data_IF_264580585439
#
_entry.id   IF_264580585439
#
_cell.length_a   1.000
_cell.length_b   1.000
_cell.length_c   1.000
_cell.angle_alpha   90.00
_cell.angle_beta   90.00
_cell.angle_gamma   90.00
#
_symmetry.space_group_name_H-M   'P 1'
#
loop_
_entity.id
_entity.type
_entity.pdbx_description
1 polymer ?
#
# COMPACT_ATOMS: atom_id res chain seq x y z
N UNK A 1 -32.54 -5.42 -6.94
CA UNK A 1 -34.13 -5.67 -6.03
C UNK A 1 -33.78 -7.35 -5.16
N UNK A 2 -33.94 -6.60 -3.61
CA UNK A 2 -33.54 -7.95 -3.16
C UNK A 2 -34.28 -9.07 -3.17
N UNK A 3 -33.69 -10.28 -3.40
CA UNK A 3 -34.80 -11.69 -3.24
C UNK A 3 -35.03 -12.27 -2.11
N UNK A 4 -36.05 -13.07 -1.37
CA UNK A 4 -35.86 -13.57 -0.25
C UNK A 4 -35.54 -15.11 -1.03
N UNK A 5 -34.99 -15.45 0.24
CA UNK A 5 -34.05 -16.65 0.35
C UNK A 5 -34.85 -17.76 -0.50
N UNK A 6 -34.42 -18.93 -0.79
CA UNK A 6 -34.97 -20.19 -2.05
C UNK A 6 -36.25 -20.86 -1.12
N UNK A 7 -35.68 -21.27 0.34
CA UNK A 7 -36.52 -21.80 1.44
C UNK A 7 -37.98 -21.30 1.70
N UNK A 8 -37.85 -20.02 1.84
CA UNK A 8 -39.01 -19.08 2.05
C UNK A 8 -40.07 -19.35 0.81
N UNK A 9 -39.53 -19.27 -0.79
CA UNK A 9 -40.10 -19.30 -1.81
C UNK A 9 -38.90 -20.47 -3.08
N UNK A 10 -39.45 -21.54 -3.29
CA UNK A 10 -38.60 -22.50 -4.07
C UNK A 10 -38.47 -21.92 -5.57
N UNK A 11 -39.61 -21.33 -5.82
CA UNK A 11 -40.15 -21.08 -7.47
C UNK A 11 -38.84 -19.64 -7.94
N UNK A 12 -38.30 -19.26 -6.86
CA UNK A 12 -37.47 -18.16 -7.42
C UNK A 12 -36.04 -18.92 -7.59
N UNK A 13 -35.69 -20.13 -8.07
CA UNK A 13 -34.42 -20.66 -8.09
C UNK A 13 -34.85 -20.73 -9.88
N UNK A 14 -36.32 -20.82 -10.33
CA UNK A 14 -36.48 -21.50 -11.64
C UNK A 14 -37.73 -20.20 -12.45
N UNK A 15 -37.17 -19.14 -12.07
CA UNK A 15 -38.23 -17.74 -12.40
C UNK A 15 -37.72 -17.36 -13.80
N UNK A 16 -38.52 -16.51 -14.81
CA UNK A 16 -38.06 -16.01 -15.83
C UNK A 16 -37.01 -15.03 -15.72
N UNK A 17 -37.29 -14.12 -15.06
CA UNK A 17 -36.61 -12.96 -14.32
C UNK A 17 -35.18 -13.29 -13.84
N UNK A 18 -35.07 -14.16 -13.07
CA UNK A 18 -34.05 -14.84 -12.00
C UNK A 18 -33.10 -15.67 -12.57
N UNK A 19 -33.52 -16.84 -13.50
CA UNK A 19 -32.95 -17.70 -14.37
C UNK A 19 -31.43 -17.58 -14.59
N UNK A 20 -31.01 -16.21 -15.18
CA UNK A 20 -29.99 -15.84 -15.96
C UNK A 20 -29.00 -15.27 -14.75
N UNK A 21 -29.50 -15.01 -13.40
CA UNK A 21 -28.47 -15.04 -12.18
C UNK A 21 -28.12 -16.09 -11.39
N UNK A 22 -27.23 -16.51 -12.02
CA UNK A 22 -26.63 -17.88 -11.63
C UNK A 22 -24.90 -17.38 -10.99
N UNK A 23 -24.80 -16.66 -11.31
CA UNK A 23 -23.21 -16.18 -10.68
C UNK A 23 -23.00 -14.96 -9.43
N UNK A 24 -22.74 -15.38 -8.44
CA UNK A 24 -22.71 -14.08 -7.01
C UNK A 24 -22.11 -13.03 -7.77
N UNK A 25 -22.36 -11.74 -7.38
CA UNK A 25 -21.80 -10.40 -7.97
C UNK A 25 -21.44 -9.82 -6.71
N UNK A 26 -20.24 -8.56 -6.77
CA UNK A 26 -20.33 -8.09 -5.32
C UNK A 26 -21.59 -6.98 -4.95
N UNK A 27 -22.62 -6.66 -6.14
CA UNK A 27 -23.31 -5.78 -6.15
C UNK A 27 -24.90 -6.37 -5.11
N UNK A 28 -24.66 -8.03 -5.13
CA UNK A 28 -25.95 -9.00 -5.13
C UNK A 28 -25.71 -8.63 -3.06
N UNK A 29 -27.18 -8.60 -3.15
CA UNK A 29 -27.27 -8.87 -1.18
C UNK A 29 -27.18 -10.33 -1.08
N UNK A 30 -27.26 -10.71 0.14
CA UNK A 30 -26.50 -12.40 0.75
C UNK A 30 -27.61 -13.25 0.41
N UNK A 31 -29.33 -13.05 0.59
CA UNK A 31 -30.09 -14.32 -0.10
C UNK A 31 -29.94 -14.24 -1.35
N UNK A 32 -29.82 -13.08 -2.51
CA UNK A 32 -29.84 -13.13 -3.62
C UNK A 32 -28.33 -13.73 -4.09
N UNK A 33 -27.24 -13.60 -3.62
CA UNK A 33 -26.02 -13.96 -3.95
C UNK A 33 -26.43 -15.61 -3.56
N UNK A 34 -26.68 -16.52 -2.46
CA UNK A 34 -26.67 -17.45 -2.04
C UNK A 34 -27.38 -18.43 -3.01
N UNK A 35 -28.91 -17.73 -3.45
CA UNK A 35 -29.85 -18.41 -4.05
C UNK A 35 -29.21 -18.44 -5.75
N UNK A 36 -28.63 -17.98 -5.92
CA UNK A 36 -27.43 -17.69 -7.27
C UNK A 36 -26.60 -19.03 -7.22
N UNK A 37 -26.00 -18.97 -6.25
CA UNK A 37 -25.06 -20.57 -6.27
C UNK A 37 -25.41 -21.50 -5.88
N UNK A 38 -27.00 -21.81 -5.54
CA UNK A 38 -27.81 -22.79 -5.36
C UNK A 38 -27.67 -22.90 -7.13
N UNK A 39 -28.53 -22.00 -7.71
CA UNK A 39 -29.04 -21.84 -9.36
C UNK A 39 -27.61 -22.91 -9.98
N UNK A 40 -26.81 -22.07 -9.89
CA UNK A 40 -25.26 -22.47 -10.27
C UNK A 40 -25.13 -23.69 -10.44
N UNK A 41 -25.31 -24.23 -9.30
CA UNK A 41 -24.99 -25.67 -8.70
C UNK A 41 -26.04 -26.54 -9.75
N UNK A 42 -27.27 -26.69 -9.38
CA UNK A 42 -28.29 -27.10 -10.41
C UNK A 42 -28.09 -27.27 -11.58
N UNK A 43 -28.03 -25.98 -12.23
CA UNK A 43 -27.81 -25.92 -13.70
C UNK A 43 -26.41 -27.05 -14.15
N UNK A 44 -25.33 -26.83 -13.29
CA UNK A 44 -23.55 -27.64 -13.49
C UNK A 44 -24.24 -29.00 -13.13
N UNK A 45 -24.93 -29.17 -12.04
CA UNK A 45 -25.05 -30.80 -11.89
C UNK A 45 -25.84 -31.26 -12.70
N UNK A 46 -27.32 -30.88 -13.40
CA UNK A 46 -27.74 -31.44 -14.60
C UNK A 46 -27.14 -31.56 -15.81
N UNK A 47 -26.28 -30.13 -16.28
CA UNK A 47 -25.39 -30.77 -16.77
C UNK A 47 -24.24 -31.73 -17.33
N UNK A 48 -23.70 -31.88 -16.16
CA UNK A 48 -22.33 -33.15 -15.96
C UNK A 48 -23.00 -34.26 -15.76
N UNK A 49 -24.34 -34.33 -15.28
CA UNK A 49 -25.22 -35.85 -15.36
C UNK A 49 -25.23 -35.66 -16.87
N UNK A 50 -26.12 -34.74 -17.88
CA UNK A 50 -26.06 -34.98 -18.84
C UNK A 50 -24.95 -35.51 -20.04
N UNK A 51 -23.82 -35.09 -19.43
CA UNK A 51 -22.49 -35.26 -20.34
C UNK A 51 -21.87 -37.19 -20.13
N UNK A 52 -22.09 -37.32 -18.89
CA UNK A 52 -21.18 -38.57 -17.84
C UNK A 52 -22.59 -39.27 -17.42
N UNK A 53 -23.38 -39.48 -17.47
CA UNK A 53 -24.66 -40.31 -16.95
C UNK A 53 -24.03 -40.62 -15.71
N UNK A 54 -23.32 -40.33 -14.91
CA UNK A 54 -23.23 -40.91 -13.43
C UNK A 54 -23.94 -39.74 -12.54
N UNK A 55 -25.00 -40.48 -12.06
CA UNK A 55 -25.61 -40.30 -11.18
C UNK A 55 -24.85 -39.18 -9.76
N UNK A 56 -24.04 -39.62 -9.47
CA UNK A 56 -23.13 -39.04 -8.17
C UNK A 56 -23.16 -37.44 -8.96
N UNK A 57 -23.33 -36.82 -9.84
CA UNK A 57 -23.19 -35.40 -9.55
C UNK A 57 -24.60 -34.72 -9.39
N UNK A 58 -25.85 -35.56 -9.33
CA UNK A 58 -26.74 -34.84 -8.78
C UNK A 58 -26.76 -34.97 -7.31
N UNK A 59 -26.34 -35.32 -6.33
CA UNK A 59 -26.01 -35.45 -5.09
C UNK A 59 -25.07 -34.29 -4.95
N UNK A 60 -24.85 -33.47 -5.28
CA UNK A 60 -24.54 -31.90 -5.48
C UNK A 60 -25.35 -31.34 -4.83
N UNK A 61 -26.27 -31.07 -5.66
CA UNK A 61 -27.83 -30.34 -5.19
C UNK A 61 -28.19 -30.40 -3.65
N UNK A 62 -29.05 -31.36 -3.28
CA UNK A 62 -29.18 -31.74 -1.79
C UNK A 62 -27.98 -31.00 -0.95
N UNK A 63 -26.87 -31.15 -1.17
CA UNK A 63 -25.46 -30.94 -0.30
C UNK A 63 -25.55 -29.01 -0.22
N UNK A 64 -25.67 -28.77 -1.67
CA UNK A 64 -25.50 -27.43 -1.59
C UNK A 64 -26.49 -26.68 -1.29
N UNK A 65 -28.23 -27.19 -0.94
CA UNK A 65 -29.08 -26.48 -0.43
C UNK A 65 -28.94 -26.55 0.65
N UNK A 66 -28.21 -27.49 1.90
CA UNK A 66 -28.26 -27.92 3.32
C UNK A 66 -27.23 -26.60 3.29
N UNK A 67 -26.17 -26.63 2.68
CA UNK A 67 -25.10 -25.50 3.07
C UNK A 67 -25.70 -24.00 2.88
N UNK A 68 -25.92 -24.31 1.58
CA UNK A 68 -26.57 -22.48 1.86
C UNK A 68 -27.83 -22.11 2.61
N UNK A 69 -28.33 -23.20 3.59
CA UNK A 69 -28.98 -22.85 4.37
C UNK A 69 -28.39 -22.41 5.66
N UNK A 70 -27.71 -23.41 6.25
CA UNK A 70 -26.89 -23.13 7.38
C UNK A 70 -25.91 -21.57 7.30
N UNK A 71 -24.89 -21.50 6.20
CA UNK A 71 -24.67 -20.03 5.95
C UNK A 71 -25.86 -18.48 5.75
N UNK A 72 -26.67 -18.87 5.34
CA UNK A 72 -27.39 -17.91 5.71
C UNK A 72 -27.84 -17.63 7.49
N UNK A 73 -28.16 -18.62 7.94
CA UNK A 73 -28.38 -18.45 9.38
C UNK A 73 -26.98 -18.28 10.02
N UNK A 74 -25.95 -18.65 9.62
CA UNK A 74 -24.38 -17.88 10.12
C UNK A 74 -24.16 -16.52 9.50
N UNK A 75 -24.75 -16.11 8.88
CA UNK A 75 -24.14 -14.80 8.20
C UNK A 75 -25.59 -13.95 7.11
N UNK A 76 -26.42 -13.61 8.18
CA UNK A 76 -27.85 -13.11 7.47
C UNK A 76 -27.56 -11.47 6.79
N UNK A 77 -26.41 -11.10 7.35
CA UNK A 77 -25.76 -9.48 6.49
C UNK A 77 -24.62 -9.09 5.79
N UNK A 78 -24.49 -8.78 4.75
CA UNK A 78 -23.41 -8.24 4.00
C UNK A 78 -22.41 -7.72 5.02
N UNK A 79 -20.82 -8.23 5.46
CA UNK A 79 -20.21 -7.51 5.70
C UNK A 79 -19.23 -6.81 4.62
N UNK A 80 -19.40 -5.42 4.38
CA UNK A 80 -18.44 -4.51 3.46
C UNK A 80 -17.08 -5.14 4.21
N UNK A 81 -16.29 -5.42 3.58
CA UNK A 81 -14.76 -5.59 3.89
C UNK A 81 -14.39 -4.29 2.94
N UNK A 82 -14.11 -3.50 4.14
CA UNK A 82 -13.93 -2.07 4.07
C UNK A 82 -12.63 -1.98 4.45
N UNK A 83 -11.17 -2.38 4.14
CA UNK A 83 -10.19 -2.49 4.14
C UNK A 83 -9.56 -0.80 4.21
N UNK A 84 -9.99 -0.30 5.86
CA UNK A 84 -9.00 1.35 5.88
C UNK A 84 -7.43 1.52 6.08
N UNK A 85 -7.12 1.48 4.59
CA UNK A 85 -6.13 1.52 4.09
C UNK A 85 -5.70 3.25 4.76
N UNK A 86 -5.13 3.34 5.92
CA UNK A 86 -4.47 4.44 6.13
C UNK A 86 -3.31 5.15 5.88
N UNK A 87 -3.82 5.75 4.55
CA UNK A 87 -2.01 6.08 3.98
C UNK A 87 -2.07 7.38 4.26
N UNK A 88 -0.91 7.61 5.06
CA UNK A 88 -0.19 8.66 6.17
C UNK A 88 0.19 9.35 5.11
N UNK A 89 -0.24 10.00 4.67
CA UNK A 89 0.16 11.86 3.72
C UNK A 89 1.46 11.87 4.09
N UNK A 90 2.22 11.69 3.83
CA UNK A 90 3.55 12.43 4.44
C UNK A 90 3.68 13.61 3.49
N UNK A 91 3.94 14.81 3.91
CA UNK A 91 4.35 16.09 3.68
C UNK A 91 5.42 15.92 2.49
N UNK A 92 5.50 15.92 1.21
CA UNK A 92 6.56 15.99 0.21
C UNK A 92 6.62 17.19 0.07
N UNK A 93 8.21 17.52 -0.39
CA UNK A 93 8.07 18.58 -1.44
C UNK A 93 8.51 18.19 -2.74
N UNK A 94 7.64 18.90 -3.41
CA UNK A 94 7.63 18.94 -5.05
C UNK A 94 8.67 19.23 -5.77
N UNK A 95 8.82 19.18 -7.17
CA UNK A 95 9.87 19.92 -8.41
C UNK A 95 9.43 21.56 -7.96
N UNK A 96 10.13 22.48 -8.42
CA UNK A 96 9.74 23.67 -8.82
C UNK A 96 10.66 24.64 -9.77
N UNK A 97 10.37 25.55 -10.31
CA UNK A 97 11.11 26.13 -11.37
C UNK A 97 12.21 26.98 -10.94
N UNK A 98 11.97 26.77 -9.56
CA UNK A 98 13.85 27.44 -8.73
C UNK A 98 14.20 26.39 -8.09
N UNK A 99 13.98 25.35 -7.69
CA UNK A 99 14.48 24.06 -7.35
C UNK A 99 13.95 22.14 -8.37
N UNK A 100 14.30 22.43 -9.40
CA UNK A 100 13.96 21.47 -10.18
C UNK A 100 14.25 19.78 -9.66
N UNK A 101 15.11 19.80 -8.83
CA UNK A 101 15.73 18.45 -7.73
C UNK A 101 15.22 18.34 -6.76
N UNK A 102 14.61 19.11 -5.85
CA UNK A 102 13.89 19.47 -4.67
C UNK A 102 15.36 19.08 -3.29
N UNK A 103 16.76 19.19 -4.46
CA UNK A 103 17.69 19.41 -3.36
C UNK A 103 17.57 20.60 -2.14
N UNK A 104 18.21 20.70 -0.90
CA UNK A 104 17.81 21.25 0.32
C UNK A 104 18.73 22.45 -0.18
N UNK A 105 18.33 23.62 -0.53
CA UNK A 105 19.16 24.97 -0.73
C UNK A 105 19.76 25.55 0.80
N UNK A 106 20.90 26.25 0.48
CA UNK A 106 21.60 26.58 2.01
C UNK A 106 20.58 27.86 2.14
N UNK A 107 19.78 28.40 1.44
CA UNK A 107 18.55 29.75 1.96
C UNK A 107 18.01 29.24 3.06
N UNK A 108 17.05 28.00 2.24
CA UNK A 108 15.83 26.98 3.27
C UNK A 108 16.41 26.70 4.60
N UNK A 109 18.06 26.21 4.72
CA UNK A 109 18.27 26.45 6.02
C UNK A 109 17.49 27.35 7.32
N UNK A 110 17.50 28.40 6.60
CA UNK A 110 16.47 29.54 7.87
C UNK A 110 15.42 29.39 7.22
N UNK A 111 14.89 29.66 5.99
CA UNK A 111 13.65 30.27 5.82
C UNK A 111 12.67 29.37 6.12
N UNK A 112 12.85 27.47 5.36
CA UNK A 112 11.77 26.98 5.48
C UNK A 112 12.62 25.36 6.32
N UNK A 113 13.03 25.38 7.83
CA UNK A 113 13.80 24.55 7.99
C UNK A 113 12.98 23.60 8.86
N UNK A 114 11.72 23.43 8.62
CA UNK A 114 10.75 21.79 8.68
C UNK A 114 10.31 21.80 7.35
N UNK A 115 11.06 21.93 5.97
CA UNK A 115 10.60 21.36 4.78
C UNK A 115 10.27 19.96 5.15
N UNK A 116 9.51 19.16 4.05
CA UNK A 116 9.04 18.17 3.86
C UNK A 116 10.13 16.77 3.09
N UNK A 117 10.28 15.88 3.43
CA UNK A 117 11.12 15.24 2.21
C UNK A 117 10.62 15.25 0.66
N UNK A 118 11.39 15.31 0.34
CA UNK A 118 11.62 14.78 -1.56
C UNK A 118 10.47 13.98 -2.06
N UNK A 119 9.83 14.35 -3.33
CA UNK A 119 8.56 13.21 -3.69
C UNK A 119 10.36 12.21 -4.60
N UNK A 120 9.31 11.19 -4.14
CA UNK A 120 9.86 9.34 -4.78
C UNK A 120 10.23 10.05 -5.99
N UNK A 121 11.74 10.38 -6.69
CA UNK A 121 12.26 10.04 -7.99
C UNK A 121 11.83 8.75 -8.70
N UNK A 122 11.51 7.68 -8.02
CA UNK A 122 11.06 6.74 -8.76
C UNK A 122 9.63 6.75 -8.98
N UNK A 123 8.57 7.54 -8.98
CA UNK A 123 7.70 7.45 -10.18
C UNK A 123 8.06 8.70 -11.03
N UNK A 124 6.95 7.94 -11.80
CA UNK A 124 7.36 8.89 -13.53
C UNK A 124 6.37 10.20 -13.34
N UNK A 125 5.30 10.27 -12.25
CA UNK A 125 5.05 11.55 -12.43
C UNK A 125 5.84 12.84 -12.17
N UNK A 126 7.19 12.28 -10.81
CA UNK A 126 8.06 13.16 -10.38
C UNK A 126 8.80 13.12 -11.17
N UNK A 127 9.29 12.64 -11.79
CA UNK A 127 10.29 12.76 -13.03
C UNK A 127 9.83 13.32 -13.87
N UNK A 128 9.24 13.34 -14.69
CA UNK A 128 8.15 14.12 -15.56
C UNK A 128 7.92 15.63 -14.78
N UNK A 129 7.68 15.74 -13.56
CA UNK A 129 8.02 17.15 -13.45
C UNK A 129 8.93 17.69 -12.85
N UNK A 130 9.74 16.96 -12.67
CA UNK A 130 11.32 17.17 -12.35
C UNK A 130 11.90 17.80 -13.73
N UNK A 131 11.52 17.17 -15.29
CA UNK A 131 11.74 17.67 -16.16
C UNK A 131 11.43 18.74 -16.91
N UNK A 132 10.17 18.89 -16.50
CA UNK A 132 9.49 19.96 -16.84
C UNK A 132 9.90 21.34 -16.36
N UNK A 133 10.55 21.66 -14.82
CA UNK A 133 10.67 22.26 -13.86
C UNK A 133 12.19 22.50 -14.44
N UNK A 134 13.26 22.21 -14.49
CA UNK A 134 14.52 22.09 -15.50
C UNK A 134 14.37 22.35 -16.57
N UNK A 135 13.69 22.44 -17.85
CA UNK A 135 13.10 22.86 -19.20
C UNK A 135 12.66 25.07 -18.72
N UNK A 136 12.25 24.73 -17.53
CA UNK A 136 12.08 26.23 -16.60
C UNK A 136 12.92 27.41 -16.66
N UNK A 137 13.99 26.61 -15.44
CA UNK A 137 14.78 27.22 -14.79
C UNK A 137 15.89 28.15 -15.48
N UNK A 138 16.24 27.26 -16.90
CA UNK A 138 17.31 27.75 -17.65
C UNK A 138 16.73 27.67 -19.50
N UNK A 139 16.87 29.33 -20.07
CA UNK A 139 16.59 28.97 -21.97
C UNK A 139 17.73 27.73 -22.22
N UNK A 140 17.10 26.68 -21.89
CA UNK A 140 17.67 25.44 -22.55
C UNK A 140 17.20 25.23 -23.47
N UNK A 141 17.74 25.93 -24.65
CA UNK A 141 17.49 25.48 -26.37
C UNK A 141 17.29 24.26 -26.69
N UNK A 142 16.57 23.03 -26.38
CA UNK A 142 16.43 22.04 -27.12
C UNK A 142 17.30 21.65 -28.35
N UNK A 143 18.63 20.62 -29.33
CA UNK A 143 18.21 20.61 -30.22
C UNK A 143 17.29 19.58 -30.88
N UNK A 144 16.65 20.15 -31.94
CA UNK A 144 15.29 19.65 -32.38
C UNK A 144 15.93 18.39 -33.20
N UNK A 145 17.02 17.77 -33.49
CA UNK A 145 17.88 16.64 -33.89
C UNK A 145 18.04 15.67 -33.05
N UNK A 146 18.00 16.26 -31.63
CA UNK A 146 18.17 15.06 -30.64
C UNK A 146 16.78 14.41 -30.24
N UNK A 147 16.67 12.87 -30.67
CA UNK A 147 15.71 12.37 -30.10
C UNK A 147 15.31 11.75 -28.73
N UNK A 148 16.15 12.01 -27.95
CA UNK A 148 15.82 11.14 -26.72
C UNK A 148 16.26 12.43 -25.56
N UNK A 149 16.02 13.77 -26.02
CA UNK A 149 15.78 14.81 -25.10
C UNK A 149 16.48 14.90 -24.08
N UNK A 150 17.88 14.19 -24.23
CA UNK A 150 18.93 14.06 -22.70
C UNK A 150 19.82 15.06 -23.34
N UNK A 151 19.99 16.43 -22.67
CA UNK A 151 21.31 17.34 -22.87
C UNK A 151 22.36 16.46 -22.13
N UNK A 152 23.31 16.15 -22.48
CA UNK A 152 24.34 15.74 -22.16
C UNK A 152 24.78 16.15 -20.32
N UNK A 153 24.27 17.82 -20.05
CA UNK A 153 24.15 18.38 -19.04
C UNK A 153 23.10 18.16 -18.54
N UNK A 154 22.27 17.20 -18.29
CA UNK A 154 21.46 17.11 -17.04
C UNK A 154 22.14 15.86 -16.27
N UNK A 155 23.22 14.83 -16.96
CA UNK A 155 23.58 13.86 -15.98
C UNK A 155 24.62 14.30 -14.77
N UNK A 156 24.76 15.88 -14.88
CA UNK A 156 25.67 16.24 -13.57
C UNK A 156 24.64 16.51 -12.74
N UNK A 157 23.29 17.13 -12.68
CA UNK A 157 21.98 17.36 -11.96
C UNK A 157 21.49 16.06 -10.98
N UNK A 158 21.80 16.17 -10.45
CA UNK A 158 20.57 14.48 -9.36
C UNK A 158 20.51 15.15 -8.72
N UNK A 159 19.52 14.44 -7.75
CA UNK A 159 18.38 14.55 -6.50
C UNK A 159 19.93 13.95 -5.36
N UNK A 160 19.56 14.47 -4.16
CA UNK A 160 20.85 13.83 -2.98
C UNK A 160 19.26 13.00 -2.07
N UNK A 161 20.09 12.08 -1.49
CA UNK A 161 19.71 10.91 -0.96
C UNK A 161 18.97 11.34 0.25
N UNK A 162 18.70 12.09 0.98
CA UNK A 162 18.27 12.71 1.57
C UNK A 162 17.67 14.34 1.66
N UNK A 163 16.15 15.31 1.42
CA UNK A 163 16.02 16.43 1.48
C UNK A 163 15.74 16.75 2.82
N UNK A 164 15.57 16.49 3.90
CA UNK A 164 15.30 17.13 4.73
C UNK A 164 16.30 17.88 5.25
N UNK A 165 15.97 19.17 6.39
CA UNK A 165 16.55 19.89 7.12
C UNK A 165 16.07 19.64 8.55
N UNK A 166 17.10 19.36 9.68
CA UNK A 166 18.78 18.61 9.34
C UNK A 166 18.46 17.26 8.78
N UNK A 167 19.24 16.82 8.51
CA UNK A 167 18.99 15.26 7.79
C UNK A 167 18.88 13.95 8.21
N UNK A 168 18.05 13.15 7.92
CA UNK A 168 16.86 11.71 8.37
C UNK A 168 18.03 10.92 9.31
N UNK A 169 18.94 11.14 10.43
CA UNK A 169 19.90 10.39 11.21
C UNK A 169 18.52 9.31 11.60
N UNK A 170 17.48 10.11 12.62
CA UNK A 170 16.65 8.77 13.32
C UNK A 170 16.06 7.69 12.71
N UNK A 171 15.53 8.18 11.37
CA UNK A 171 14.80 6.95 10.49
C UNK A 171 15.66 5.92 10.01
N UNK A 172 17.49 6.65 9.63
CA UNK A 172 18.35 5.82 9.58
C UNK A 172 18.46 5.14 9.92
N UNK A 173 18.88 5.34 11.72
CA UNK A 173 19.20 4.56 12.68
C UNK A 173 17.61 3.62 13.08
N UNK A 174 16.93 3.51 13.02
CA UNK A 174 15.80 2.50 12.58
C UNK A 174 15.74 1.75 11.63
N UNK A 175 16.54 2.19 10.76
CA UNK A 175 16.25 1.45 9.37
C UNK A 175 17.28 0.02 9.84
N UNK A 176 18.46 0.54 10.44
CA UNK A 176 19.70 -0.39 10.80
C UNK A 176 19.24 -1.41 12.04
N UNK A 177 18.34 -0.90 12.65
CA UNK A 177 17.46 -1.74 13.93
C UNK A 177 16.33 -2.26 13.66
N UNK A 178 15.85 -2.23 12.31
CA UNK A 178 14.67 -2.89 11.80
C UNK A 178 14.95 -4.56 12.10
N UNK A 179 13.96 -5.01 12.97
CA UNK A 179 13.83 -6.37 13.38
C UNK A 179 14.88 -6.79 14.88
N UNK A 180 15.46 -5.83 15.63
CA UNK A 180 16.16 -5.83 16.69
C UNK A 180 14.82 -5.37 17.64
N UNK A 181 14.51 -4.58 17.33
CA UNK A 181 13.08 -3.87 18.28
C UNK A 181 11.79 -4.12 18.26
N UNK A 182 11.72 -4.91 17.09
CA UNK A 182 10.07 -6.10 16.98
C UNK A 182 9.96 -6.92 17.61
N UNK A 183 8.92 -6.92 18.35
CA UNK A 183 8.64 -8.25 19.99
C UNK A 183 8.50 -9.47 19.05
N UNK A 184 9.14 -10.45 19.51
CA UNK A 184 8.64 -11.60 18.41
C UNK A 184 7.75 -12.61 18.48
N UNK A 185 6.75 -12.57 17.76
CA UNK A 185 5.81 -13.67 18.07
C UNK A 185 5.83 -14.85 17.64
N UNK A 186 6.99 -15.03 17.27
CA UNK A 186 7.38 -16.44 16.88
C UNK A 186 6.93 -17.50 18.31
N UNK A 187 6.44 -18.71 17.75
CA UNK A 187 5.60 -19.10 18.92
C UNK A 187 6.90 -20.31 19.20
N UNK A 188 8.04 -19.73 18.75
CA UNK A 188 9.06 -21.60 18.85
C UNK A 188 10.05 -21.03 19.77
N UNK A 189 10.79 -21.60 20.57
CA UNK A 189 12.18 -21.77 21.35
C UNK A 189 12.64 -22.37 20.37
N UNK A 190 14.38 -21.73 20.10
CA UNK A 190 14.54 -20.25 20.95
C UNK A 190 14.18 -19.26 20.25
N UNK A 191 13.87 -17.89 21.15
CA UNK A 191 13.45 -16.42 20.73
C UNK A 191 14.80 -16.06 20.15
N UNK A 192 13.77 -15.23 18.28
CA UNK A 192 14.93 -14.29 17.53
C UNK A 192 16.51 -14.25 18.15
N UNK A 193 17.39 -14.29 17.86
CA UNK A 193 18.67 -13.71 18.60
C UNK A 193 19.53 -14.48 19.39
N UNK A 194 18.88 -15.69 19.77
CA UNK A 194 19.28 -16.57 20.78
C UNK A 194 20.78 -17.32 20.39
N UNK A 195 21.03 -17.27 19.02
CA UNK A 195 22.04 -18.08 18.73
C UNK A 195 22.99 -16.83 18.81
N UNK A 196 22.51 -15.56 18.44
CA UNK A 196 23.69 -14.32 18.10
C UNK A 196 24.18 -14.07 19.37
N UNK A 197 22.92 -14.11 21.18
CA UNK A 197 23.17 -13.90 22.50
C UNK A 197 23.94 -14.83 23.07
N UNK A 198 24.02 -15.85 22.56
CA UNK A 198 24.90 -16.75 22.91
C UNK A 198 26.63 -17.49 22.13
N UNK A 199 26.80 -16.47 21.02
CA UNK A 199 28.09 -17.11 20.01
C UNK A 199 29.00 -15.46 20.11
N UNK A 200 28.53 -14.54 20.39
CA UNK A 200 29.38 -13.56 19.95
C UNK A 200 29.67 -11.96 20.63
N UNK A 201 28.32 -12.05 21.54
CA UNK A 201 27.94 -10.44 22.22
C UNK A 201 27.34 -10.30 23.61
N UNK A 202 28.25 -10.65 24.42
CA UNK A 202 27.69 -10.22 26.30
C UNK A 202 27.66 -8.56 26.15
N UNK A 203 26.48 -8.27 26.16
CA UNK A 203 26.01 -6.68 26.32
C UNK A 203 26.63 -6.17 27.56
N UNK A 204 27.85 -5.36 27.38
CA UNK A 204 28.62 -5.34 28.68
C UNK A 204 27.82 -4.45 29.52
N UNK A 205 27.83 -4.49 30.64
CA UNK A 205 26.88 -3.65 32.08
C UNK A 205 27.11 -2.25 32.34
N UNK A 206 26.12 -1.86 31.37
CA UNK A 206 25.97 -0.17 31.66
C UNK A 206 26.09 0.47 29.95
N UNK A 207 26.48 -0.87 29.01
CA UNK A 207 25.59 -0.33 27.81
C UNK A 207 24.49 -0.12 27.60
N UNK A 208 24.38 1.61 27.13
CA UNK A 208 22.66 1.83 26.72
C UNK A 208 22.17 1.21 25.77
N UNK A 209 20.92 0.34 25.70
CA UNK A 209 20.34 -0.25 24.44
C UNK A 209 20.14 0.44 23.30
N UNK A 210 20.23 1.88 23.30
CA UNK A 210 20.02 2.91 22.76
C UNK A 210 21.24 3.91 22.61
N UNK A 211 21.36 4.43 21.46
CA UNK A 211 22.04 5.69 21.55
C UNK A 211 21.17 6.93 21.71
N UNK A 212 21.44 7.85 22.68
CA UNK A 212 20.57 9.25 22.63
C UNK A 212 21.05 9.80 21.48
N UNK A 213 19.63 10.00 20.34
CA UNK A 213 20.18 11.01 19.12
C UNK A 213 19.94 12.19 19.60
N UNK A 214 21.21 13.00 19.58
CA UNK A 214 21.14 14.05 19.69
C UNK A 214 20.98 14.94 18.52
N UNK A 215 19.58 14.91 17.58
CA UNK A 215 19.08 15.31 16.16
C UNK A 215 18.66 16.77 16.78
N UNK A 216 19.23 17.46 17.69
CA UNK A 216 18.59 18.79 18.35
C UNK A 216 18.80 19.78 16.85
N UNK A 217 17.74 20.30 16.26
CA UNK A 217 17.64 21.50 15.50
C UNK A 217 18.39 22.35 15.41
N UNK A 218 19.18 22.82 14.83
CA UNK A 218 20.00 23.89 14.62
C UNK A 218 19.09 25.23 14.82
N UNK A 219 19.31 25.56 15.91
CA UNK A 219 18.83 27.31 16.01
C UNK A 219 20.01 28.23 15.50
N UNK A 220 19.74 28.84 14.16
CA UNK A 220 20.68 29.77 13.69
C UNK A 220 21.23 30.70 14.29
N UNK A 221 22.73 31.89 14.25
CA UNK A 221 22.74 32.48 14.38
C UNK A 221 22.76 33.94 13.32
N UNK A 222 21.94 34.68 13.85
CA UNK A 222 21.90 36.11 12.95
C UNK A 222 23.04 36.40 13.18
N UNK A 223 23.64 37.10 12.04
CA UNK A 223 25.11 37.92 12.03
C UNK A 223 24.59 39.39 12.71
N UNK A 224 25.62 39.64 14.08
CA UNK A 224 25.96 40.38 14.55
C UNK A 224 26.20 41.55 13.93
N UNK A 225 25.42 42.97 13.59
CA UNK A 225 25.69 43.87 12.84
C UNK A 225 26.49 44.85 14.15
N UNK A 226 27.83 45.51 13.20
CA UNK A 226 28.39 45.94 14.26
C UNK A 226 27.44 47.41 14.48
N UNK A 227 27.71 47.65 15.80
CA UNK A 227 27.09 49.03 15.64
C UNK A 227 28.46 50.24 15.61
N UNK A 228 27.34 50.65 14.84
CA UNK A 228 27.60 52.07 14.54
C UNK A 228 28.01 52.80 15.68
#
# INVERSE_FOLDING_TARGET
MSEPIWYSSPSILFSQGTWQKFVPTKDMDVPTALNSVVRFTVYFSVLLYACTSKHEYLLAIPLVLVVSAIFYELFPTTRPLVETFHTAVKKLTHPTASNPFMNPLLTEILDNPDRGDAAPITDKAVKKEIEEAFQQTEELYMDTSDRFDMAQAQRTFHTLQSAKIPNDQGEFLKFLAKGIDEPDFSSAFPARNAKVKSEAYVEAQGSLGSLPNSTSKPTGVSPTRPKV
#
